data_IF_115464398631
#
_entry.id   IF_115464398631
#
_cell.length_a   1.000
_cell.length_b   1.000
_cell.length_c   1.000
_cell.angle_alpha   90.00
_cell.angle_beta   90.00
_cell.angle_gamma   90.00
#
_symmetry.space_group_name_H-M   'P 1'
#
loop_
_entity.id
_entity.type
_entity.pdbx_description
1 polymer ?
#
# COMPACT_ATOMS: atom_id res chain seq x y z
N UNK A 1 12.73 13.24 -3.09
CA UNK A 1 12.09 12.26 -4.41
C UNK A 1 13.17 12.59 -5.53
N UNK A 2 13.93 11.27 -5.34
CA UNK A 2 14.67 10.94 -6.75
C UNK A 2 13.95 10.19 -8.04
N UNK A 3 14.70 10.06 -9.47
CA UNK A 3 14.13 9.35 -10.46
C UNK A 3 13.58 7.94 -10.19
N UNK A 4 14.80 7.00 -9.95
CA UNK A 4 14.47 5.76 -8.84
C UNK A 4 13.01 5.95 -8.35
N UNK A 5 13.13 6.51 -6.99
CA UNK A 5 12.11 6.63 -6.29
C UNK A 5 10.71 7.15 -7.44
N UNK A 6 10.67 8.20 -7.86
CA UNK A 6 9.53 8.24 -8.83
C UNK A 6 9.04 6.87 -9.88
N UNK A 7 10.16 6.50 -10.22
CA UNK A 7 9.94 5.68 -11.20
C UNK A 7 9.20 4.40 -10.39
N UNK A 8 9.94 3.85 -9.11
CA UNK A 8 9.18 2.72 -8.14
C UNK A 8 7.92 2.81 -7.98
N UNK A 9 7.39 4.62 -7.64
CA UNK A 9 6.01 4.61 -7.65
C UNK A 9 5.25 4.57 -8.82
N UNK A 10 5.58 4.84 -10.27
CA UNK A 10 5.13 4.83 -10.99
C UNK A 10 4.81 3.09 -11.20
N UNK A 11 5.52 2.26 -11.12
CA UNK A 11 5.23 0.53 -11.51
C UNK A 11 4.45 0.27 -10.04
N UNK A 12 3.91 0.65 -8.54
CA UNK A 12 3.55 0.22 -7.49
C UNK A 12 2.43 0.60 -7.86
N UNK A 13 2.14 2.11 -8.57
CA UNK A 13 0.62 2.69 -9.04
C UNK A 13 0.00 1.83 -9.82
N UNK A 14 0.83 1.69 -11.51
CA UNK A 14 0.02 0.21 -12.23
C UNK A 14 -0.32 -0.81 -12.37
N UNK A 15 0.10 -1.49 -10.83
CA UNK A 15 -0.61 -2.66 -9.93
C UNK A 15 -2.08 -2.86 -9.55
N UNK A 16 -2.31 -1.29 -9.53
CA UNK A 16 -3.93 -1.09 -9.38
C UNK A 16 -3.69 -1.56 -7.66
N UNK A 17 -5.22 -1.13 -6.94
CA UNK A 17 -5.03 -1.12 -5.68
C UNK A 17 -4.98 -3.16 -5.27
N UNK A 18 -4.33 -2.89 -4.31
CA UNK A 18 -3.45 -4.72 -3.95
C UNK A 18 -4.72 -5.55 -3.41
N UNK A 19 -5.96 -4.56 -3.22
CA UNK A 19 -7.10 -5.96 -2.79
C UNK A 19 -7.76 -6.33 -3.56
N UNK A 20 -8.11 -4.67 -4.15
CA UNK A 20 -9.34 -5.25 -5.13
C UNK A 20 -9.32 -4.73 -6.68
N UNK A 21 -7.87 -4.19 -7.21
CA UNK A 21 -7.71 -3.79 -8.38
C UNK A 21 -8.03 -2.47 -9.15
N UNK A 22 -8.53 -1.57 -8.79
CA UNK A 22 -9.09 -0.42 -8.77
C UNK A 22 -7.83 0.81 -8.71
N UNK A 23 -8.42 1.61 -8.97
CA UNK A 23 -7.38 2.73 -9.40
C UNK A 23 -6.77 3.23 -7.35
N UNK A 24 -5.19 3.00 -7.83
CA UNK A 24 -4.68 3.03 -6.33
C UNK A 24 -4.41 4.89 -6.20
N UNK A 25 -4.60 5.03 -4.57
CA UNK A 25 -3.48 5.73 -4.23
C UNK A 25 -2.20 5.03 -3.53
N UNK A 26 -1.17 5.89 -3.18
CA UNK A 26 -0.01 5.36 -2.58
C UNK A 26 0.00 5.14 -1.24
N UNK A 27 0.00 3.95 -0.76
CA UNK A 27 -0.03 4.00 0.76
C UNK A 27 1.61 3.51 0.97
N UNK A 28 1.77 5.00 2.01
CA UNK A 28 3.17 4.10 2.83
C UNK A 28 3.14 3.21 4.15
N UNK A 29 3.73 2.31 4.09
CA UNK A 29 4.11 1.20 5.24
C UNK A 29 4.05 1.55 6.39
N UNK A 30 3.35 2.17 7.11
CA UNK A 30 3.04 2.55 8.76
C UNK A 30 4.13 1.10 9.54
N UNK A 31 3.76 0.06 9.42
CA UNK A 31 4.78 -0.85 10.14
C UNK A 31 6.60 0.01 10.53
N UNK A 32 6.87 -0.02 12.08
CA UNK A 32 7.87 0.13 12.95
C UNK A 32 7.45 1.49 12.84
N UNK A 33 7.18 2.41 12.07
CA UNK A 33 7.02 4.06 11.59
C UNK A 33 6.57 4.90 13.28
N UNK A 34 7.53 5.80 13.76
CA UNK A 34 6.57 6.87 14.76
C UNK A 34 5.39 7.41 13.90
N UNK A 35 4.69 8.21 15.37
CA UNK A 35 3.70 9.71 15.20
C UNK A 35 4.15 10.32 14.21
N UNK A 36 3.60 10.91 12.85
CA UNK A 36 4.13 11.56 11.90
C UNK A 36 5.17 11.71 10.53
N UNK A 37 5.97 10.22 11.52
CA UNK A 37 6.94 9.82 10.20
C UNK A 37 6.19 9.14 9.07
N UNK A 38 6.74 9.33 8.08
CA UNK A 38 6.54 8.47 6.41
C UNK A 38 7.73 7.77 6.66
N UNK A 39 7.14 6.15 5.85
CA UNK A 39 8.44 5.37 5.31
C UNK A 39 8.81 6.01 4.13
N UNK A 40 9.76 5.10 3.35
CA UNK A 40 10.80 5.00 2.31
C UNK A 40 9.72 4.77 1.48
N UNK A 41 9.92 5.61 0.00
CA UNK A 41 8.90 5.29 -1.12
C UNK A 41 8.73 3.95 -1.79
N UNK A 42 10.16 3.07 -1.26
CA UNK A 42 9.96 1.97 -1.65
C UNK A 42 9.60 0.75 -0.91
N UNK A 43 8.93 1.43 0.25
CA UNK A 43 8.13 0.63 1.09
C UNK A 43 6.63 1.11 1.06
N UNK A 44 5.97 0.92 0.24
CA UNK A 44 4.46 1.62 -0.56
C UNK A 44 3.76 0.07 -0.73
N UNK A 45 2.66 0.19 -0.46
CA UNK A 45 1.65 -0.53 -1.25
C UNK A 45 0.26 0.28 -2.41
N UNK A 46 0.05 -0.31 -3.06
CA UNK A 46 -1.15 0.69 -3.70
C UNK A 46 -2.73 0.30 -3.01
N UNK A 47 -3.25 1.39 -2.61
CA UNK A 47 -4.52 0.67 -2.13
C UNK A 47 -5.39 1.92 -2.63
N UNK A 48 -6.62 1.31 -3.11
CA UNK A 48 -8.24 2.59 -3.52
C UNK A 48 -8.56 3.51 -2.33
N UNK A 49 -9.37 4.60 -2.94
CA UNK A 49 -9.69 5.01 -1.73
C UNK A 49 -10.22 4.85 -0.80
N UNK A 50 -11.13 3.51 -1.17
CA UNK A 50 -12.19 2.83 -0.19
C UNK A 50 -11.40 1.75 0.23
N UNK A 51 -10.28 0.99 0.16
CA UNK A 51 -9.84 0.66 0.96
C UNK A 51 -8.21 1.12 1.90
N UNK A 52 -7.85 2.72 1.37
CA UNK A 52 -7.54 2.95 2.13
C UNK A 52 -7.59 4.00 3.20
N UNK A 53 -8.89 4.75 2.90
CA UNK A 53 -9.49 5.77 3.71
C UNK A 53 -10.96 6.02 4.09
N UNK A 54 -11.80 5.75 2.94
CA UNK A 54 -13.24 6.13 3.01
C UNK A 54 -13.97 4.60 2.92
N UNK A 55 -13.86 3.59 3.08
CA UNK A 55 -14.54 2.55 3.26
C UNK A 55 -14.95 2.31 4.77
N UNK A 56 -15.11 2.81 5.59
CA UNK A 56 -14.74 2.75 6.70
C UNK A 56 -14.45 1.59 7.20
N UNK A 57 -14.86 1.05 8.72
CA UNK A 57 -14.32 0.40 9.57
C UNK A 57 -14.01 -1.12 9.31
N UNK A 58 -13.16 -1.75 8.79
CA UNK A 58 -12.89 -3.13 8.62
C UNK A 58 -12.97 -2.97 7.41
N UNK A 59 -13.02 -2.16 6.39
CA UNK A 59 -12.55 -1.94 5.00
C UNK A 59 -11.29 -1.09 4.65
N UNK A 60 -11.72 0.15 5.04
CA UNK A 60 -10.52 1.30 5.32
C UNK A 60 -9.32 0.95 6.33
N UNK A 61 -7.82 0.42 5.49
CA UNK A 61 -6.91 0.88 6.05
C UNK A 61 -6.75 1.54 7.81
N UNK A 62 -6.93 3.60 7.26
CA UNK A 62 -7.22 4.67 8.07
C UNK A 62 -8.38 4.47 9.21
N UNK A 63 -9.41 3.76 9.16
CA UNK A 63 -10.82 3.56 9.73
C UNK A 63 -10.16 2.41 11.20
N UNK A 64 -9.59 1.68 10.60
CA UNK A 64 -9.58 0.50 11.97
C UNK A 64 -8.14 -0.68 11.30
N UNK A 65 -6.98 0.38 11.14
CA UNK A 65 -5.67 -1.02 10.75
C UNK A 65 -5.84 -2.25 11.66
N UNK A 66 -6.28 -2.53 12.73
CA UNK A 66 -6.19 -3.99 13.25
C UNK A 66 -7.27 -5.30 12.32
N UNK A 67 -8.16 -4.63 12.59
CA UNK A 67 -9.45 -5.24 11.56
C UNK A 67 -9.32 -5.29 10.23
N UNK A 68 -8.71 -4.26 9.75
CA UNK A 68 -8.17 -4.39 8.45
C UNK A 68 -6.76 -5.40 7.64
N UNK A 69 -6.09 -5.34 8.91
CA UNK A 69 -5.18 -6.66 8.43
C UNK A 69 -5.89 -8.21 8.45
N UNK A 70 -6.71 -7.86 9.36
CA UNK A 70 -7.10 -9.53 9.84
C UNK A 70 -8.34 -10.05 8.52
N UNK A 71 -8.68 -8.63 7.61
CA UNK A 71 -9.25 -9.09 6.55
C UNK A 71 -8.44 -9.58 5.74
N UNK A 72 -7.41 -8.68 4.98
CA UNK A 72 -6.46 -8.66 3.88
C UNK A 72 -5.20 -8.62 3.83
N UNK A 73 -4.84 -9.17 5.07
CA UNK A 73 -3.33 -9.12 5.45
C UNK A 73 -2.73 -7.82 6.08
N UNK A 74 -1.29 -8.28 6.57
CA UNK A 74 -0.81 -7.24 7.20
C UNK A 74 -0.41 -6.43 5.99
N UNK A 75 0.51 -5.00 6.28
CA UNK A 75 1.45 -4.57 5.35
C UNK A 75 2.83 -4.91 4.84
N UNK A 76 2.92 -5.39 5.81
CA UNK A 76 4.27 -6.46 5.63
C UNK A 76 4.32 -7.38 4.29
N UNK A 77 2.99 -8.15 4.53
CA UNK A 77 2.67 -9.16 3.84
C UNK A 77 2.42 -9.03 2.37
N UNK A 78 1.45 -7.57 2.41
CA UNK A 78 0.96 -6.72 1.07
C UNK A 78 2.27 -6.32 0.26
N UNK A 79 3.16 -5.81 1.23
CA UNK A 79 4.51 -5.25 0.56
C UNK A 79 5.29 -6.33 -0.14
N UNK A 80 5.52 -7.35 0.15
CA UNK A 80 6.06 -9.02 0.02
C UNK A 80 5.29 -9.00 -1.17
N UNK A 81 4.08 -8.75 -1.40
CA UNK A 81 2.91 -9.33 -2.75
C UNK A 81 3.09 -8.20 -3.44
N UNK A 82 3.37 -7.05 -3.63
CA UNK A 82 3.82 -5.54 -4.38
C UNK A 82 5.23 -6.24 -4.83
N UNK A 83 5.74 -6.39 -3.72
CA UNK A 83 7.24 -6.54 -4.40
C UNK A 83 7.69 -7.63 -5.34
N UNK A 84 7.24 -8.94 -5.39
CA UNK A 84 6.21 -10.15 -5.98
C UNK A 84 6.40 -9.59 -7.46
N UNK A 85 5.16 -8.91 -7.88
CA UNK A 85 4.23 -8.38 -8.73
C UNK A 85 5.36 -7.72 -9.59
N UNK A 86 6.07 -6.80 -8.72
CA UNK A 86 6.94 -5.79 -9.73
C UNK A 86 8.35 -6.71 -10.30
N UNK A 87 8.54 -7.74 -9.47
CA UNK A 87 9.96 -8.48 -9.96
C UNK A 87 9.00 -9.54 -11.00
N UNK A 88 8.08 -9.87 -11.27
CA UNK A 88 6.85 -10.73 -11.98
C UNK A 88 6.98 -10.30 -13.61
N UNK A 89 6.83 -8.12 -13.08
CA UNK A 89 6.70 -7.57 -14.44
C UNK A 89 7.65 -6.61 -15.45
N UNK A 90 8.90 -7.27 -14.49
CA UNK A 90 10.43 -7.11 -15.15
C UNK A 90 10.76 -7.71 -16.18
#
# INVERSE_FOLDING_TARGET
MTNKERYHLSQVAMLGCIICGNIPEIHHVRHGMGLGQRNSNFNVIPLCHVHHRTGGFGVAFHAGKKTWQENFGTELELLDKVNEKLRLAA
#
